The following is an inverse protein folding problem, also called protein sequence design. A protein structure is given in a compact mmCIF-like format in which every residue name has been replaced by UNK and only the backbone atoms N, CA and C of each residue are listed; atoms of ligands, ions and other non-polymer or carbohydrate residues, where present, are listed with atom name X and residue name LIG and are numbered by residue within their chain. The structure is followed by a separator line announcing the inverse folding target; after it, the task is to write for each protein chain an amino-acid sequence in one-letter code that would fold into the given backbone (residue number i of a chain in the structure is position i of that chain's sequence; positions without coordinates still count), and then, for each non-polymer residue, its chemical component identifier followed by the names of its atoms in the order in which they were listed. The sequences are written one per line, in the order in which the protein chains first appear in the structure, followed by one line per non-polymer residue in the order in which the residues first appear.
data_IF_525911291876
#
_entry.id   IF_525911291876
#
_cell.length_a   1.000
_cell.length_b   1.000
_cell.length_c   1.000
_cell.angle_alpha   90.00
_cell.angle_beta   90.00
_cell.angle_gamma   90.00
#
_symmetry.space_group_name_H-M   'P 1'
#
loop_
_entity.id
_entity.type
_entity.pdbx_description
1 polymer ?
#
# COMPACT_ATOMS: atom_id res chain seq x y z
N UNK A 1 -10.10 12.52 1.46
CA UNK A 1 -8.99 11.87 1.38
C UNK A 1 -8.73 11.60 -0.16
N UNK A 2 -7.51 11.17 -0.73
CA UNK A 2 -7.30 10.80 -2.05
C UNK A 2 -7.73 9.61 -2.59
N UNK A 3 -7.92 9.60 -4.03
CA UNK A 3 -8.29 8.61 -4.66
C UNK A 3 -7.59 7.26 -4.60
N UNK A 4 -7.73 6.46 -3.97
CA UNK A 4 -7.02 4.71 -4.11
C UNK A 4 -7.62 3.95 -4.44
N UNK A 5 -5.99 3.35 -5.44
CA UNK A 5 -6.46 2.00 -6.31
C UNK A 5 -7.59 0.88 -5.88
N UNK A 6 -7.19 0.83 -4.52
CA UNK A 6 -8.12 -0.11 -3.77
C UNK A 6 -10.14 0.51 -4.30
N UNK A 7 -10.31 1.72 -3.80
CA UNK A 7 -11.91 2.29 -4.12
C UNK A 7 -11.43 2.38 -5.56
N UNK A 8 -10.94 2.87 -6.27
CA UNK A 8 -11.08 2.83 -7.61
C UNK A 8 -11.07 2.21 -8.44
N UNK A 9 -10.31 1.19 -8.46
CA UNK A 9 -9.75 0.43 -9.75
C UNK A 9 -10.97 -0.88 -9.17
N UNK A 10 -11.97 -1.48 -10.25
CA UNK A 10 -12.74 -2.76 -9.80
C UNK A 10 -11.37 -3.74 -10.07
N UNK A 11 -10.65 -3.29 -11.27
CA UNK A 11 -10.00 -4.34 -11.78
C UNK A 11 -8.59 -4.85 -10.57
N UNK A 12 -7.88 -3.62 -10.16
CA UNK A 12 -6.53 -3.62 -9.19
C UNK A 12 -6.77 -3.52 -7.86
N UNK A 13 -8.12 -3.26 -7.44
CA UNK A 13 -8.81 -2.93 -5.87
C UNK A 13 -8.02 -3.77 -5.33
N UNK A 14 -8.08 -5.04 -5.23
CA UNK A 14 -8.16 -6.45 -4.65
C UNK A 14 -6.22 -6.43 -4.71
N UNK A 15 -5.81 -5.98 -5.31
CA UNK A 15 -4.18 -6.06 -5.77
C UNK A 15 -3.47 -5.09 -5.28
N UNK A 16 -4.40 -3.85 -4.98
CA UNK A 16 -3.67 -2.99 -4.56
C UNK A 16 -3.00 -2.96 -3.02
N UNK A 17 -1.97 -2.54 -2.46
CA UNK A 17 -1.26 -2.05 -1.29
C UNK A 17 -1.40 -0.79 -1.27
N UNK A 18 -1.95 0.01 -0.47
CA UNK A 18 -1.67 1.77 -0.34
C UNK A 18 -0.80 2.06 1.58
N UNK A 19 0.22 2.66 1.55
CA UNK A 19 0.63 3.40 2.14
C UNK A 19 0.44 4.80 2.31
N UNK A 20 -0.07 4.88 3.69
CA UNK A 20 -0.03 6.57 3.83
C UNK A 20 0.04 6.81 5.18
N UNK A 21 1.53 7.56 5.59
CA UNK A 21 1.57 7.89 6.87
C UNK A 21 0.59 8.97 6.98
N UNK A 22 0.44 8.99 8.31
CA UNK A 22 -0.24 10.07 8.85
C UNK A 22 0.41 11.70 9.04
N UNK A 23 -0.46 11.85 8.59
CA UNK A 23 0.50 14.10 8.68
C UNK A 23 0.97 14.06 7.28
N UNK A 24 1.22 13.23 6.29
CA UNK A 24 2.08 13.03 4.55
C UNK A 24 0.94 14.24 3.97
N UNK A 25 1.75 15.07 3.55
CA UNK A 25 0.82 16.36 3.12
C UNK A 25 0.47 15.62 1.39
N UNK A 26 1.04 14.93 1.05
CA UNK A 26 0.77 14.26 -0.16
C UNK A 26 -0.74 13.55 -0.65
N UNK A 27 -0.84 12.10 0.43
CA UNK A 27 -1.82 11.10 0.71
C UNK A 27 -2.74 11.46 1.38
N UNK A 28 -2.33 12.31 2.52
CA UNK A 28 -3.12 12.40 4.14
C UNK A 28 -4.25 14.10 3.89
N UNK A 29 -3.28 14.38 3.27
CA UNK A 29 -3.63 15.96 3.43
C UNK A 29 -3.32 16.59 4.34
N UNK A 30 -1.77 16.36 5.07
CA UNK A 30 -1.40 16.96 6.23
C UNK A 30 -0.19 17.69 6.02
N UNK A 31 0.86 18.00 6.73
CA UNK A 31 1.77 19.44 6.56
C UNK A 31 3.03 18.68 7.07
N UNK A 32 3.40 17.32 7.37
CA UNK A 32 4.66 16.55 7.86
C UNK A 32 5.27 15.75 6.40
N UNK A 33 6.16 16.56 5.79
CA UNK A 33 7.27 16.64 4.99
C UNK A 33 7.90 15.19 5.11
N UNK A 34 8.24 15.09 6.03
CA UNK A 34 9.14 13.76 6.86
C UNK A 34 8.43 12.92 6.98
N UNK A 35 6.96 12.75 7.44
CA UNK A 35 5.79 11.41 7.01
C UNK A 35 5.85 11.00 5.59
N UNK A 36 5.74 11.73 4.55
CA UNK A 36 6.10 11.51 3.21
C UNK A 36 7.69 10.93 2.65
N UNK A 37 8.75 11.08 3.81
CA UNK A 37 9.98 10.63 2.94
C UNK A 37 10.94 9.73 3.91
N UNK A 38 10.24 9.04 4.88
CA UNK A 38 10.21 8.72 5.63
C UNK A 38 9.77 7.12 5.31
N UNK A 39 9.10 6.87 4.29
CA UNK A 39 8.78 5.00 4.20
C UNK A 39 10.13 4.20 4.05
N UNK A 40 10.87 4.62 3.45
CA UNK A 40 12.24 3.95 3.24
C UNK A 40 12.64 3.47 4.61
N UNK A 41 12.42 4.03 5.45
CA UNK A 41 13.11 3.89 7.19
C UNK A 41 12.42 3.49 7.93
N UNK A 42 11.19 3.75 8.08
CA UNK A 42 10.25 3.04 9.05
C UNK A 42 9.68 2.14 8.60
N UNK A 43 10.04 1.12 7.83
CA UNK A 43 9.52 -0.30 7.95
C UNK A 43 8.32 -0.49 6.57
N UNK A 44 8.02 0.82 6.21
CA UNK A 44 6.33 0.40 5.61
C UNK A 44 6.85 -0.34 4.25
N UNK A 45 8.42 -0.08 3.48
CA UNK A 45 8.95 -0.65 2.62
C UNK A 45 8.81 -2.55 2.46
N UNK A 46 9.13 -2.43 4.10
CA UNK A 46 9.45 -3.79 4.34
C UNK A 46 8.16 -4.50 4.26
N UNK A 47 6.81 -4.05 5.25
CA UNK A 47 5.68 -4.69 4.92
C UNK A 47 5.07 -4.78 3.87
N UNK A 48 5.23 -3.60 2.99
CA UNK A 48 4.71 -3.52 1.42
C UNK A 48 5.51 -4.80 0.99
N UNK A 49 6.79 -5.03 1.10
CA UNK A 49 6.56 -6.06 0.18
C UNK A 49 6.53 -7.65 1.25
N UNK A 50 6.09 -7.85 2.05
CA UNK A 50 5.91 -9.29 2.95
C UNK A 50 4.31 -9.24 2.14
N UNK A 51 3.13 -8.16 2.25
CA UNK A 51 2.22 -8.42 1.82
C UNK A 51 1.59 -8.72 0.36
N UNK A 52 2.98 -8.21 -0.41
CA UNK A 52 2.86 -8.47 -1.77
C UNK A 52 3.08 -9.60 -2.19
N UNK A 53 4.36 -10.65 -1.75
CA UNK A 53 4.62 -11.47 -1.92
C UNK A 53 3.46 -12.65 -0.87
N UNK A 54 2.83 -12.29 0.19
CA UNK A 54 1.54 -13.27 0.50
C UNK A 54 0.62 -13.43 -0.65
N UNK A 55 0.41 -11.92 -1.50
CA UNK A 55 -0.39 -11.96 -1.89
C UNK A 55 -0.72 -12.65 -3.44
N UNK A 56 1.00 -12.91 -4.02
CA UNK A 56 1.34 -13.96 -4.78
C UNK A 56 1.09 -15.19 -4.27
N UNK A 57 1.52 -15.90 -3.35
CA UNK A 57 1.39 -16.98 -2.93
C UNK A 57 0.30 -17.46 -3.05
N UNK A 58 -0.63 -16.53 -1.93
CA UNK A 58 -2.18 -16.56 -2.05
C UNK A 58 -2.60 -16.93 -3.45
N UNK A 59 -2.47 -15.89 -4.60
CA UNK A 59 -2.98 -16.48 -5.92
C UNK A 59 -2.24 -17.99 -6.66
N UNK A 60 -1.06 -17.96 -5.89
CA UNK A 60 -0.43 -19.41 -6.66
C UNK A 60 -0.96 -20.49 -5.94
N UNK A 61 -2.12 -20.50 -4.70
CA UNK A 61 -2.47 -21.67 -3.88
C UNK A 61 -3.72 -21.63 -4.58
N UNK A 62 -4.91 -20.82 -5.12
CA UNK A 62 -5.78 -20.60 -5.94
C UNK A 62 -5.89 -21.53 -6.90
N UNK A 63 -4.74 -21.73 -7.50
CA UNK A 63 -4.66 -22.01 -8.80
C UNK A 63 -4.49 -23.47 -8.76
N UNK A 64 -3.64 -23.92 -7.85
CA UNK A 64 -3.69 -25.38 -7.57
C UNK A 64 -4.37 -26.28 -6.32
N UNK A 65 -5.62 -25.63 -6.62
CA UNK A 65 -7.42 -26.32 -5.94
C UNK A 65 -7.73 -27.21 -6.91
#
# INVERSE_FOLDING_TARGET
MGQTIERSSQLYGSKAIQFCNFGDPVCANGFNAMAHLMYPMDGSVTKAAQQAAALVKSGMNSFRG
#
